data_IF_961719193187
#
_entry.id   IF_961719193187
#
_cell.length_a   1.000
_cell.length_b   1.000
_cell.length_c   1.000
_cell.angle_alpha   90.00
_cell.angle_beta   90.00
_cell.angle_gamma   90.00
#
_symmetry.space_group_name_H-M   'P 1'
#
loop_
_entity.id
_entity.type
_entity.pdbx_description
1 polymer ?
#
# COMPACT_ATOMS: atom_id res chain seq x y z
N UNK A 1 35.22 6.15 49.62
CA UNK A 1 34.62 7.11 48.75
C UNK A 1 34.51 6.35 47.47
N UNK A 2 33.66 5.54 46.95
CA UNK A 2 33.03 5.11 45.84
C UNK A 2 31.62 4.08 45.68
N UNK A 3 30.51 5.00 45.65
CA UNK A 3 29.35 4.28 45.55
C UNK A 3 29.09 3.60 44.37
N UNK A 4 29.43 2.02 43.53
CA UNK A 4 28.94 1.18 42.31
C UNK A 4 27.23 1.91 41.97
N UNK A 5 26.88 3.58 41.42
CA UNK A 5 25.81 2.94 40.56
C UNK A 5 25.29 2.23 39.77
N UNK A 6 24.77 0.47 39.60
CA UNK A 6 24.23 0.21 38.49
C UNK A 6 23.00 0.98 37.79
N UNK A 7 23.42 1.53 36.78
CA UNK A 7 22.81 1.90 35.84
C UNK A 7 21.45 0.53 35.26
N UNK A 8 20.58 0.38 35.62
CA UNK A 8 19.62 -0.11 34.61
C UNK A 8 19.55 0.37 33.18
N UNK A 9 20.41 -0.55 32.31
CA UNK A 9 19.61 0.09 30.90
C UNK A 9 18.50 -1.08 30.61
N UNK A 10 17.64 -0.71 30.06
CA UNK A 10 16.66 -0.79 29.99
C UNK A 10 17.03 -1.25 28.73
N UNK A 11 17.20 -2.48 27.56
CA UNK A 11 17.05 -2.31 26.37
C UNK A 11 16.31 -2.35 25.36
N UNK A 12 16.01 -1.00 25.23
CA UNK A 12 14.97 -0.67 23.97
C UNK A 12 15.43 -1.31 22.30
N UNK A 13 15.20 -2.33 22.16
CA UNK A 13 16.10 -2.77 20.66
C UNK A 13 14.59 -2.01 19.44
N UNK A 14 14.48 -0.89 19.61
CA UNK A 14 13.83 -0.34 18.29
C UNK A 14 14.80 0.94 17.57
N UNK A 15 15.83 -0.19 16.69
CA UNK A 15 16.41 0.33 15.69
C UNK A 15 16.64 -0.85 14.87
N UNK A 16 15.93 -0.76 13.81
CA UNK A 16 17.10 -0.03 12.50
C UNK A 16 15.55 0.54 11.55
N UNK A 17 14.19 0.67 11.84
CA UNK A 17 13.65 1.55 11.03
C UNK A 17 12.90 2.81 11.05
N UNK A 18 13.07 4.04 10.17
CA UNK A 18 13.36 5.38 10.43
C UNK A 18 11.40 5.92 10.87
N UNK A 19 10.58 5.35 10.47
CA UNK A 19 9.65 5.77 10.50
C UNK A 19 8.34 4.40 10.56
N UNK A 20 7.15 4.06 11.11
CA UNK A 20 6.30 3.11 10.67
C UNK A 20 5.21 3.54 11.87
N UNK A 21 4.19 4.26 10.89
CA UNK A 21 2.72 4.10 11.49
C UNK A 21 1.63 3.29 11.43
N UNK A 22 0.90 3.35 12.55
CA UNK A 22 -0.25 2.66 11.88
C UNK A 22 -1.21 3.48 13.10
N UNK A 23 -2.73 4.20 12.45
CA UNK A 23 -3.46 4.90 12.51
C UNK A 23 -4.56 4.19 12.89
N UNK A 24 -5.36 3.61 13.97
CA UNK A 24 -6.50 3.20 14.00
C UNK A 24 -8.04 4.50 14.17
N UNK A 25 -8.57 4.84 13.09
CA UNK A 25 -9.45 5.74 13.58
C UNK A 25 -10.68 5.86 13.95
N UNK A 26 -10.74 6.91 15.02
CA UNK A 26 -11.86 7.14 15.68
C UNK A 26 -11.28 6.04 17.18
N UNK A 27 -10.50 5.02 17.13
CA UNK A 27 -9.92 4.25 18.63
C UNK A 27 -9.94 5.73 19.44
N UNK A 28 -10.40 4.72 20.69
CA UNK A 28 -10.28 5.74 22.30
C UNK A 28 -8.93 5.53 22.91
N UNK A 29 -8.79 4.38 22.38
CA UNK A 29 -6.89 4.03 23.28
C UNK A 29 -6.51 3.03 22.30
N UNK A 30 -4.84 3.49 22.22
CA UNK A 30 -3.92 2.63 21.38
C UNK A 30 -4.04 1.08 22.03
N UNK A 31 -3.51 0.70 21.04
CA UNK A 31 -3.63 -1.16 21.20
C UNK A 31 -2.60 -1.75 20.22
N UNK A 32 -2.21 -2.69 20.92
CA UNK A 32 -0.92 -3.84 20.23
C UNK A 32 -1.87 -4.75 19.08
N UNK A 33 -1.19 -4.91 17.88
CA UNK A 33 -1.83 -5.62 17.00
C UNK A 33 -2.10 -7.05 17.55
N UNK A 34 -3.03 -8.12 17.13
CA UNK A 34 -3.85 -8.74 17.48
C UNK A 34 -2.96 -10.31 17.56
N UNK A 35 -1.98 -10.02 16.75
CA UNK A 35 -1.20 -11.44 15.81
C UNK A 35 0.45 -10.91 15.99
N UNK A 36 0.65 -9.17 15.56
CA UNK A 36 1.96 -8.98 15.64
C UNK A 36 1.84 -8.22 16.75
N UNK A 37 2.63 -8.89 18.16
CA UNK A 37 3.14 -8.19 18.69
C UNK A 37 3.99 -6.88 19.48
N UNK A 38 4.70 -6.78 18.01
CA UNK A 38 5.39 -5.67 18.26
C UNK A 38 4.59 -4.74 17.34
N UNK A 39 3.51 -4.75 16.69
CA UNK A 39 3.35 -4.03 15.84
C UNK A 39 1.49 -3.06 16.87
N UNK A 40 2.19 -1.71 17.00
CA UNK A 40 1.02 -0.54 17.43
C UNK A 40 0.29 0.11 16.89
N UNK A 41 -0.99 -0.01 17.24
CA UNK A 41 -2.21 1.06 16.39
C UNK A 41 -2.14 1.83 17.50
N UNK A 42 -2.28 3.43 16.84
CA UNK A 42 -2.27 4.32 17.96
C UNK A 42 -3.57 5.02 17.08
N UNK A 43 -4.11 6.20 18.21
CA UNK A 43 -5.71 6.61 18.03
C UNK A 43 -5.35 7.75 16.88
N UNK A 44 -6.06 8.29 16.45
CA UNK A 44 -5.48 9.53 15.51
C UNK A 44 -5.72 11.28 15.76
N UNK A 45 -6.00 11.11 17.45
CA UNK A 45 -5.92 12.45 18.06
C UNK A 45 -4.74 13.11 17.16
N UNK A 46 -3.49 12.70 17.69
CA UNK A 46 -2.71 14.18 17.41
C UNK A 46 -2.27 14.12 15.83
N UNK A 47 -3.06 13.61 14.77
CA UNK A 47 -3.33 13.78 13.42
C UNK A 47 -4.13 14.30 12.97
N UNK A 48 -5.57 14.87 13.55
CA UNK A 48 -6.81 15.19 13.22
C UNK A 48 -7.58 15.66 14.93
N UNK A 49 -7.91 16.61 14.24
CA UNK A 49 -9.03 17.65 15.56
C UNK A 49 -10.18 17.76 15.41
N UNK A 50 -10.65 17.08 14.10
CA UNK A 50 -12.10 17.31 13.97
C UNK A 50 -12.78 15.69 13.50
N UNK A 51 -14.31 15.61 13.09
CA UNK A 51 -14.56 14.59 12.76
C UNK A 51 -15.29 13.86 14.30
N UNK A 52 -16.41 13.09 14.11
CA UNK A 52 -16.69 12.00 15.09
C UNK A 52 -16.33 10.87 14.65
N UNK A 53 -16.05 10.39 15.98
CA UNK A 53 -15.60 9.23 16.34
C UNK A 53 -16.58 7.87 16.43
N UNK A 54 -16.64 6.78 15.59
CA UNK A 54 -17.49 5.93 15.39
C UNK A 54 -17.30 4.02 15.69
N UNK A 55 -18.36 3.41 16.28
CA UNK A 55 -18.04 2.14 16.31
C UNK A 55 -18.50 1.14 15.82
N UNK A 56 -18.22 0.39 14.84
CA UNK A 56 -18.59 -0.83 14.70
C UNK A 56 -19.87 -1.93 14.84
N UNK A 57 -20.62 -1.40 16.48
CA UNK A 57 -20.95 -3.16 16.65
C UNK A 57 -20.68 -4.40 15.92
N UNK A 58 -21.77 -4.05 14.79
CA UNK A 58 -22.24 -5.84 14.18
C UNK A 58 -20.99 -5.57 13.28
N UNK A 59 -19.78 -5.69 13.55
CA UNK A 59 -18.80 -6.19 12.29
C UNK A 59 -18.67 -7.01 12.93
N UNK A 60 -18.27 -8.41 12.44
CA UNK A 60 -17.74 -9.55 12.06
C UNK A 60 -16.67 -9.55 11.54
N UNK A 61 -15.39 -8.67 12.39
CA UNK A 61 -13.81 -9.25 11.52
C UNK A 61 -13.38 -9.20 12.22
N UNK A 62 -11.68 -9.79 11.37
CA UNK A 62 -10.49 -10.13 12.80
C UNK A 62 -9.76 -8.33 12.60
N UNK A 63 -9.90 -7.66 11.45
CA UNK A 63 -9.16 -6.50 11.71
C UNK A 63 -9.88 -5.56 12.94
N UNK A 64 -9.49 -5.85 14.29
CA UNK A 64 -9.90 -4.96 15.20
C UNK A 64 -9.53 -3.83 14.87
N UNK A 65 -8.32 -3.06 14.12
CA UNK A 65 -8.30 -1.64 14.40
C UNK A 65 -9.28 -1.07 13.16
N UNK A 66 -10.42 -2.16 12.34
CA UNK A 66 -11.55 -1.38 11.37
C UNK A 66 -12.82 -1.53 12.46
N UNK A 67 -12.79 -2.09 13.55
CA UNK A 67 -14.37 -1.89 14.59
C UNK A 67 -13.99 -0.16 14.65
N UNK A 68 -13.47 0.30 14.20
CA UNK A 68 -13.93 1.98 14.41
C UNK A 68 -13.38 2.50 12.84
N UNK A 69 -13.90 3.78 13.47
CA UNK A 69 -13.51 4.70 11.97
C UNK A 69 -13.82 6.45 12.67
N UNK A 70 -13.31 7.20 11.97
CA UNK A 70 -13.79 8.52 11.78
C UNK A 70 -14.75 8.69 10.72
N UNK A 71 -15.59 10.03 11.11
CA UNK A 71 -16.35 10.62 10.08
C UNK A 71 -16.77 11.70 10.23
N UNK A 72 -16.56 12.66 8.93
CA UNK A 72 -16.76 14.38 8.80
C UNK A 72 -17.73 14.84 7.99
N UNK A 73 -18.67 14.59 9.27
CA UNK A 73 -19.92 15.44 8.83
C UNK A 73 -20.07 16.84 8.47
N UNK A 74 -19.04 17.71 9.16
CA UNK A 74 -18.75 19.08 8.97
C UNK A 74 -17.72 19.08 8.27
N UNK A 75 -17.64 20.09 7.52
CA UNK A 75 -16.47 20.90 6.38
C UNK A 75 -16.53 19.63 5.38
N UNK A 76 -15.69 20.64 4.26
CA UNK A 76 -15.63 19.90 2.84
C UNK A 76 -14.81 19.31 2.88
N UNK A 77 -13.67 19.24 3.67
CA UNK A 77 -12.29 18.46 3.68
C UNK A 77 -11.24 18.69 4.71
N UNK A 78 -10.94 17.76 5.26
CA UNK A 78 -10.22 16.97 6.38
C UNK A 78 -9.34 16.50 6.17
N UNK A 79 -8.16 17.01 6.75
CA UNK A 79 -6.85 16.48 6.32
C UNK A 79 -6.19 16.20 7.88
N UNK A 80 -5.71 14.91 7.80
CA UNK A 80 -4.71 14.64 8.86
C UNK A 80 -3.00 14.89 8.63
N UNK A 81 -2.46 14.94 9.17
CA UNK A 81 -1.07 15.56 8.86
C UNK A 81 -0.07 14.73 9.98
N UNK A 82 0.10 13.53 8.91
CA UNK A 82 1.25 12.62 8.85
C UNK A 82 2.35 12.97 9.39
N UNK A 83 2.92 12.89 10.34
CA UNK A 83 4.48 13.80 11.06
C UNK A 83 4.76 13.35 12.06
N UNK A 84 6.09 13.34 12.27
CA UNK A 84 7.33 13.10 11.55
C UNK A 84 7.27 11.93 10.84
N UNK A 85 7.97 12.56 9.47
CA UNK A 85 8.51 11.49 8.11
C UNK A 85 9.86 12.27 7.85
N UNK A 86 10.39 11.52 6.52
CA UNK A 86 11.95 11.67 6.66
C UNK A 86 11.88 12.75 4.91
N UNK A 87 12.74 13.64 5.01
CA UNK A 87 12.71 14.53 3.92
C UNK A 87 13.29 13.54 2.83
N UNK A 88 12.55 13.02 1.50
CA UNK A 88 13.11 12.47 0.83
C UNK A 88 13.05 10.78 1.20
N UNK A 89 12.54 10.28 1.85
CA UNK A 89 12.57 9.58 2.49
C UNK A 89 11.39 8.40 1.65
N UNK A 90 11.33 7.12 0.92
CA UNK A 90 10.61 6.56 0.40
C UNK A 90 9.31 5.77 1.48
N UNK A 91 8.03 6.08 0.82
CA UNK A 91 6.53 5.27 1.74
C UNK A 91 5.74 4.71 1.10
N UNK A 92 5.02 3.36 1.91
CA UNK A 92 4.08 3.48 1.40
C UNK A 92 3.08 4.01 1.95
N UNK A 93 2.01 4.92 1.39
CA UNK A 93 0.80 5.36 2.65
C UNK A 93 -0.70 4.71 2.22
N UNK A 94 -1.15 3.88 3.03
CA UNK A 94 -2.23 3.28 3.22
C UNK A 94 -3.39 3.79 3.59
N UNK A 95 -4.58 4.40 2.83
CA UNK A 95 -5.90 4.54 3.52
C UNK A 95 -6.84 3.26 3.26
N UNK A 96 -7.57 3.23 4.45
CA UNK A 96 -8.41 1.69 4.67
C UNK A 96 -9.53 2.05 5.19
N UNK A 97 -10.57 1.31 4.50
CA UNK A 97 -11.96 1.91 4.44
C UNK A 97 -13.14 0.62 4.70
N UNK A 98 -14.07 0.57 5.93
CA UNK A 98 -14.87 -0.37 6.17
C UNK A 98 -15.89 0.60 6.70
N UNK A 99 -17.29 0.99 5.64
CA UNK A 99 -18.02 1.14 5.99
C UNK A 99 -19.19 0.71 7.37
N UNK A 100 -19.32 -0.48 7.13
CA UNK A 100 -19.88 -0.79 7.74
C UNK A 100 -21.43 -0.83 8.91
N UNK A 101 -22.05 0.57 7.65
CA UNK A 101 -23.46 1.25 7.80
C UNK A 101 -23.55 1.80 9.42
N UNK A 102 -22.40 2.25 9.66
CA UNK A 102 -22.03 3.80 10.85
C UNK A 102 -22.93 4.72 10.97
N UNK A 103 -24.05 4.39 9.89
CA UNK A 103 -24.77 6.19 10.17
C UNK A 103 -26.08 5.07 10.26
N UNK A 104 -26.01 3.90 9.84
CA UNK A 104 -27.69 3.55 9.82
C UNK A 104 -28.06 3.37 8.34
N UNK A 105 -27.96 4.20 7.38
CA UNK A 105 -28.22 4.61 5.90
C UNK A 105 -28.45 3.71 5.14
N UNK A 106 -27.07 2.54 4.98
CA UNK A 106 -27.57 1.24 3.99
C UNK A 106 -26.97 2.05 2.77
N UNK A 107 -26.27 3.20 2.75
CA UNK A 107 -25.57 4.16 1.77
C UNK A 107 -24.48 4.66 1.76
N UNK A 108 -23.37 4.08 1.78
CA UNK A 108 -21.96 4.03 1.36
C UNK A 108 -21.80 5.74 0.80
N UNK A 109 -21.04 6.40 1.22
CA UNK A 109 -21.37 7.68 0.65
C UNK A 109 -19.72 7.65 -0.70
N UNK A 110 -19.53 8.58 -1.38
CA UNK A 110 -18.95 8.49 -2.59
C UNK A 110 -17.84 9.74 -2.22
N UNK A 111 -16.72 10.01 -1.72
CA UNK A 111 -16.03 11.16 -1.43
C UNK A 111 -14.60 11.10 -2.54
N UNK A 112 -13.68 11.85 -2.14
CA UNK A 112 -12.18 11.50 -2.98
C UNK A 112 -11.58 11.63 -1.44
N UNK A 113 -10.56 10.46 -1.76
CA UNK A 113 -9.11 10.46 -1.07
C UNK A 113 -8.32 11.39 -1.91
N UNK A 114 -7.28 12.67 -1.45
CA UNK A 114 -6.46 13.31 -1.52
C UNK A 114 -4.85 13.48 -0.77
N UNK A 115 -4.05 12.32 -1.43
CA UNK A 115 -2.33 12.68 -0.88
C UNK A 115 -2.12 14.22 -1.76
N UNK A 116 -2.24 14.98 -0.73
CA UNK A 116 -1.60 16.81 -1.33
C UNK A 116 -0.43 16.58 -1.50
N UNK A 117 -0.85 17.31 -2.89
CA UNK A 117 0.88 17.56 -4.10
C UNK A 117 1.30 16.17 -4.53
N UNK A 118 0.49 15.16 -4.22
CA UNK A 118 0.72 14.03 -5.27
C UNK A 118 -1.03 13.37 -6.17
N UNK A 119 -1.41 12.76 -5.54
CA UNK A 119 -2.62 12.34 -6.34
C UNK A 119 -3.96 12.49 -5.89
N UNK A 120 -5.34 12.47 -6.24
CA UNK A 120 -6.42 11.99 -5.80
C UNK A 120 -7.07 10.65 -5.89
N UNK A 121 -7.98 10.11 -5.65
CA UNK A 121 -8.63 8.74 -5.56
C UNK A 121 -10.17 8.74 -5.24
N UNK A 122 -11.09 8.51 -6.28
CA UNK A 122 -12.38 8.88 -5.40
C UNK A 122 -12.78 7.20 -4.38
N UNK A 123 -13.18 7.15 -3.63
CA UNK A 123 -13.46 6.28 -2.62
C UNK A 123 -14.89 5.81 -2.94
N UNK A 124 -15.46 4.68 -2.63
CA UNK A 124 -16.24 3.60 -2.97
C UNK A 124 -16.14 2.31 -2.20
N UNK A 125 -17.07 2.52 -1.14
CA UNK A 125 -17.60 1.36 -0.81
C UNK A 125 -18.74 0.10 -0.81
N UNK A 126 -18.92 -0.26 0.04
CA UNK A 126 -20.18 -1.60 0.07
C UNK A 126 -21.12 -1.16 0.97
N UNK A 127 -22.09 -1.28 0.53
CA UNK A 127 -23.38 -1.47 1.80
C UNK A 127 -23.55 -2.73 2.19
N UNK A 128 -23.23 -3.80 2.07
CA UNK A 128 -23.08 -5.03 2.16
C UNK A 128 -22.09 -6.25 2.49
N UNK A 129 -20.68 -5.79 1.66
CA UNK A 129 -19.98 -6.55 1.92
C UNK A 129 -18.56 -5.26 2.80
N UNK A 130 -18.40 -6.09 3.39
CA UNK A 130 -17.70 -5.11 4.91
C UNK A 130 -15.97 -5.96 4.60
N UNK A 131 -15.68 -6.31 3.17
CA UNK A 131 -14.28 -6.69 3.05
C UNK A 131 -13.74 -4.81 3.23
N UNK A 132 -12.50 -5.00 3.64
CA UNK A 132 -11.55 -3.56 3.69
C UNK A 132 -11.11 -3.10 2.25
N UNK A 133 -11.22 -1.68 1.99
CA UNK A 133 -11.13 -1.05 0.48
C UNK A 133 -9.93 -0.31 1.58
N UNK A 134 -8.67 -0.82 0.27
CA UNK A 134 -7.36 -0.20 0.19
C UNK A 134 -7.36 0.92 -0.94
N UNK A 135 -6.55 1.76 -0.26
CA UNK A 135 -5.96 3.10 -1.37
C UNK A 135 -4.24 3.24 -0.91
N UNK A 136 -3.55 2.63 -1.92
CA UNK A 136 -1.82 2.62 -1.54
C UNK A 136 -1.14 3.53 -2.57
N UNK A 137 -0.78 4.34 -1.71
CA UNK A 137 0.23 5.73 -2.73
C UNK A 137 1.45 4.91 -2.24
N UNK A 138 2.54 4.65 -3.56
CA UNK A 138 3.93 4.98 -3.36
C UNK A 138 4.54 6.27 -3.19
N UNK A 139 5.25 7.01 -2.78
CA UNK A 139 5.78 8.39 -2.62
C UNK A 139 6.91 8.29 -2.40
N UNK A 140 7.88 9.63 -2.76
CA UNK A 140 9.20 10.16 -2.34
C UNK A 140 8.70 11.16 -1.62
N UNK A 141 9.04 11.53 -0.54
CA UNK A 141 8.33 12.65 0.50
C UNK A 141 9.27 14.00 0.09
N UNK A 142 8.64 15.14 -0.13
CA UNK A 142 9.54 16.81 -0.48
C UNK A 142 9.20 16.91 1.18
N UNK A 143 8.68 16.67 1.33
CA UNK A 143 9.59 17.64 3.47
C UNK A 143 8.76 16.00 4.18
N UNK A 144 9.10 16.37 5.91
CA UNK A 144 8.73 15.82 6.69
C UNK A 144 7.32 15.17 6.98
N UNK A 145 6.84 15.98 6.20
CA UNK A 145 5.25 15.56 6.54
C UNK A 145 4.38 15.67 5.00
N UNK A 146 3.39 14.29 5.30
CA UNK A 146 2.55 14.53 4.12
C UNK A 146 1.24 14.44 4.52
N UNK A 147 0.30 15.44 3.93
CA UNK A 147 -1.19 15.17 4.56
C UNK A 147 -2.37 14.88 3.54
N UNK A 148 -2.93 13.96 4.32
CA UNK A 148 -3.91 13.00 3.75
C UNK A 148 -5.31 13.29 3.88
N UNK A 149 -5.96 13.77 2.94
CA UNK A 149 -7.51 14.60 3.06
C UNK A 149 -8.62 13.99 2.55
N UNK A 150 -9.25 13.63 3.15
CA UNK A 150 -10.76 13.78 2.42
C UNK A 150 -12.15 14.68 2.41
N UNK A 151 -12.20 14.70 1.31
CA UNK A 151 -12.75 15.85 0.19
C UNK A 151 -14.32 15.28 -0.07
N UNK A 152 -15.66 15.65 0.83
CA UNK A 152 -16.36 15.87 0.13
C UNK A 152 -16.98 16.28 -1.21
N UNK A 153 -17.87 15.63 -2.03
CA UNK A 153 -17.57 16.04 -3.07
C UNK A 153 -18.86 16.48 -3.95
N UNK A 154 -20.10 15.81 -2.85
CA UNK A 154 -21.42 16.19 -2.79
C UNK A 154 -22.01 16.26 -1.37
N UNK A 155 -22.66 17.02 -1.11
CA UNK A 155 -23.47 17.39 0.00
C UNK A 155 -24.47 16.09 0.46
N UNK A 156 -24.08 15.75 1.64
CA UNK A 156 -24.97 14.31 2.56
C UNK A 156 -23.68 13.41 2.07
N UNK A 157 -22.78 13.41 1.27
CA UNK A 157 -21.63 12.49 1.22
C UNK A 157 -20.93 12.40 2.40
N UNK A 158 -21.23 12.03 3.50
CA UNK A 158 -20.03 11.92 4.36
C UNK A 158 -18.65 11.28 4.70
N UNK A 159 -17.24 12.08 4.24
CA UNK A 159 -16.61 11.58 4.17
C UNK A 159 -16.37 10.38 5.33
N UNK A 160 -15.67 9.23 5.74
CA UNK A 160 -14.98 8.70 6.44
C UNK A 160 -13.74 7.84 6.46
N UNK A 161 -13.08 7.53 7.04
CA UNK A 161 -11.47 6.30 7.47
C UNK A 161 -11.75 5.25 8.59
N UNK A 162 -11.61 4.51 7.99
CA UNK A 162 -11.34 3.65 9.11
C UNK A 162 -9.79 2.59 9.82
N UNK A 163 -8.42 3.43 8.79
CA UNK A 163 -7.38 3.23 9.28
C UNK A 163 -6.34 3.97 7.96
N UNK A 164 -5.29 4.56 8.71
CA UNK A 164 -4.32 5.15 8.40
C UNK A 164 -3.29 4.77 8.27
N UNK A 165 -1.89 4.26 7.43
CA UNK A 165 -1.00 3.48 7.58
C UNK A 165 -0.06 4.61 6.74
N UNK A 166 1.46 4.33 7.35
CA UNK A 166 2.70 4.71 6.85
C UNK A 166 3.79 3.85 7.18
N UNK A 167 4.28 3.70 5.96
CA UNK A 167 5.69 2.09 5.88
C UNK A 167 6.65 2.84 5.31
N UNK A 168 7.94 3.19 5.68
CA UNK A 168 9.22 3.39 5.17
C UNK A 168 9.80 2.05 4.38
N UNK A 169 9.93 2.50 2.58
CA UNK A 169 10.46 1.63 1.78
C UNK A 169 11.94 1.87 1.63
N UNK A 170 12.94 0.85 1.71
CA UNK A 170 14.31 1.04 1.32
C UNK A 170 14.31 1.67 0.07
N UNK A 171 15.27 2.06 0.15
CA UNK A 171 15.94 3.39 -1.24
C UNK A 171 15.66 2.74 -2.64
N UNK A 172 16.63 1.77 -2.52
CA UNK A 172 16.54 0.56 -3.81
C UNK A 172 15.55 -0.08 -4.17
N UNK A 173 14.28 -0.49 -3.65
CA UNK A 173 12.91 -0.78 -4.36
C UNK A 173 12.32 0.35 -4.96
N UNK A 174 11.62 -0.36 -5.94
CA UNK A 174 10.76 0.17 -6.96
C UNK A 174 11.33 1.61 -7.64
N UNK A 175 12.79 0.91 -8.26
CA UNK A 175 13.55 2.21 -8.70
C UNK A 175 13.13 3.30 -9.80
N UNK A 176 11.88 3.49 -10.19
CA UNK A 176 11.41 4.16 -11.16
C UNK A 176 10.50 5.34 -10.03
N UNK A 177 10.67 5.07 -8.85
CA UNK A 177 9.56 6.04 -7.91
C UNK A 177 10.75 6.98 -7.71
N UNK A 178 10.05 8.30 -7.79
CA UNK A 178 11.01 9.42 -7.60
C UNK A 178 10.43 10.48 -6.74
N UNK A 179 10.87 11.62 -6.43
CA UNK A 179 10.37 12.86 -5.71
C UNK A 179 9.26 13.46 -6.57
N UNK A 180 9.75 13.17 -7.82
CA UNK A 180 8.50 13.56 -9.16
C UNK A 180 7.41 12.74 -9.49
N UNK A 181 6.94 11.85 -9.04
CA UNK A 181 6.30 10.84 -9.32
C UNK A 181 5.75 10.59 -8.52
N UNK A 182 4.28 9.84 -7.92
CA UNK A 182 3.52 9.03 -7.39
C UNK A 182 3.08 7.66 -7.98
N UNK A 183 3.20 6.71 -7.10
CA UNK A 183 2.26 5.25 -7.85
C UNK A 183 1.28 5.13 -7.17
N UNK A 184 0.00 4.99 -7.71
CA UNK A 184 -0.90 4.18 -6.98
C UNK A 184 -1.26 3.27 -7.42
N UNK A 185 -1.34 1.86 -6.63
CA UNK A 185 -1.24 0.56 -6.74
C UNK A 185 -2.84 -0.06 -7.62
N UNK A 186 -2.73 -0.23 -8.18
CA UNK A 186 -3.79 -0.96 -9.61
C UNK A 186 -4.45 -2.09 -8.65
N UNK A 187 -3.53 -3.33 -8.32
CA UNK A 187 -3.34 -4.52 -8.08
C UNK A 187 -1.88 -5.16 -7.79
N UNK A 188 -2.15 -6.06 -6.39
CA UNK A 188 -0.77 -6.94 -6.00
C UNK A 188 -1.46 -7.90 -6.00
N UNK A 189 -1.05 -9.23 -6.72
CA UNK A 189 -1.28 -10.30 -6.77
C UNK A 189 -0.64 -11.43 -7.20
N UNK A 190 -0.68 -12.34 -6.04
CA UNK A 190 -0.07 -13.58 -5.32
C UNK A 190 -1.14 -15.19 -6.69
N UNK A 191 -0.72 -15.38 -8.17
CA UNK A 191 -1.28 -15.94 -8.39
C UNK A 191 -0.77 -17.11 -8.60
N UNK A 192 -2.22 -18.65 -8.15
CA UNK A 192 -2.07 -19.82 -7.87
C UNK A 192 -2.13 -20.23 -6.45
N UNK A 193 -2.33 -19.03 -5.57
CA UNK A 193 -2.04 -19.08 -4.09
C UNK A 193 -3.60 -19.12 -3.91
N UNK A 194 -3.34 -19.98 -2.61
CA UNK A 194 -4.84 -20.21 -1.76
C UNK A 194 -5.69 -19.34 -0.54
N UNK A 195 -4.35 -18.50 -0.65
CA UNK A 195 -3.98 -17.46 0.81
C UNK A 195 -3.60 -16.20 0.03
N UNK A 196 -4.10 -14.98 0.43
CA UNK A 196 -3.38 -13.76 0.63
C UNK A 196 -2.09 -13.80 1.65
N UNK A 197 -1.18 -13.34 1.14
CA UNK A 197 0.28 -13.27 1.93
C UNK A 197 0.56 -11.96 2.69
N UNK A 198 0.91 -11.04 3.60
CA UNK A 198 0.29 -11.64 4.64
C UNK A 198 -0.97 -11.75 5.03
N UNK A 199 -2.10 -12.45 5.70
CA UNK A 199 -3.11 -12.38 5.93
C UNK A 199 -3.64 -10.81 6.77
N UNK A 200 -2.44 -10.54 7.63
CA UNK A 200 -2.28 -9.66 8.71
C UNK A 200 -1.04 -9.38 8.42
N UNK A 201 -0.64 -7.87 8.63
CA UNK A 201 0.83 -7.48 8.53
C UNK A 201 1.82 -8.47 9.31
N UNK A 202 2.75 -8.80 9.04
CA UNK A 202 3.92 -9.64 9.65
C UNK A 202 5.35 -9.05 9.21
N UNK A 203 5.95 -8.86 9.71
CA UNK A 203 7.64 -8.07 9.67
C UNK A 203 8.65 -9.09 9.14
N UNK A 204 8.18 -10.71 9.87
CA UNK A 204 8.88 -11.69 9.43
C UNK A 204 9.03 -12.52 8.22
N UNK A 205 7.42 -12.01 7.99
CA UNK A 205 7.22 -12.24 6.86
C UNK A 205 7.46 -11.24 5.37
N UNK A 206 6.92 -9.92 5.58
CA UNK A 206 6.68 -9.03 4.90
C UNK A 206 7.27 -7.80 4.67
N UNK A 207 8.29 -6.92 4.54
CA UNK A 207 8.98 -6.12 5.24
C UNK A 207 8.44 -4.55 4.73
N UNK A 208 7.30 -4.70 4.26
CA UNK A 208 6.65 -3.29 3.43
C UNK A 208 5.31 -3.32 3.65
N UNK A 209 4.73 -3.84 4.55
CA UNK A 209 3.20 -3.83 5.07
C UNK A 209 2.77 -4.28 3.61
N UNK A 210 3.39 -4.87 2.59
CA UNK A 210 2.21 -5.00 1.14
C UNK A 210 1.19 -6.22 1.29
N UNK A 211 0.12 -6.22 1.48
CA UNK A 211 -0.73 -7.23 1.09
C UNK A 211 -0.66 -8.03 -0.13
N UNK A 212 -0.52 -9.20 -0.42
CA UNK A 212 -0.50 -9.73 -1.84
C UNK A 212 -1.84 -10.67 -1.65
N UNK A 213 -2.67 -10.09 -2.67
CA UNK A 213 -4.05 -11.14 -2.72
C UNK A 213 -4.45 -12.02 -3.93
N UNK A 214 -4.56 -13.26 -2.96
CA UNK A 214 -4.22 -14.51 -3.78
C UNK A 214 -5.49 -14.63 -4.88
N UNK A 215 -5.19 -14.99 -6.04
CA UNK A 215 -5.94 -15.05 -7.09
C UNK A 215 -5.79 -16.51 -7.72
N UNK A 216 -6.98 -17.51 -8.01
CA UNK A 216 -6.48 -18.63 -8.64
C UNK A 216 -6.99 -18.12 -9.97
N UNK A 217 -6.60 -18.81 -10.82
CA UNK A 217 -7.70 -18.32 -12.08
C UNK A 217 -7.58 -19.84 -12.84
N UNK A 218 -9.02 -19.77 -12.90
CA UNK A 218 -10.05 -21.15 -13.16
C UNK A 218 -9.31 -21.80 -14.81
N UNK A 219 -8.72 -20.92 -15.48
CA UNK A 219 -8.39 -20.92 -16.87
C UNK A 219 -6.97 -21.85 -16.99
N UNK A 220 -6.25 -21.37 -15.40
CA UNK A 220 -4.76 -22.05 -15.09
C UNK A 220 -4.47 -22.73 -14.30
N UNK A 221 -3.96 -23.78 -14.46
CA UNK A 221 -3.36 -24.65 -13.28
C UNK A 221 -2.70 -24.18 -12.48
N UNK A 222 -2.89 -23.73 -11.23
CA UNK A 222 -1.97 -23.48 -9.94
C UNK A 222 -1.21 -24.85 -9.64
N UNK A 223 0.06 -24.21 -9.51
CA UNK A 223 1.23 -25.29 -9.09
C UNK A 223 1.81 -24.60 -7.38
N UNK A 224 2.44 -25.35 -7.36
CA UNK A 224 3.23 -25.12 -5.84
C UNK A 224 4.18 -25.68 -5.82
N UNK A 225 5.76 -24.75 -5.08
CA UNK A 225 6.99 -25.11 -4.98
C UNK A 225 6.59 -26.04 -3.65
N UNK A 226 7.66 -27.37 -3.84
CA UNK A 226 7.55 -28.11 -2.31
C UNK A 226 7.80 -27.03 -0.96
N UNK A 227 7.51 -27.45 0.48
CA UNK A 227 7.60 -26.67 1.31
C UNK A 227 8.53 -26.28 1.69
N UNK A 228 9.20 -25.12 1.85
CA UNK A 228 10.31 -24.34 2.00
C UNK A 228 10.05 -23.08 3.32
N UNK A 229 10.60 -22.61 3.74
CA UNK A 229 10.41 -21.73 5.31
C UNK A 229 9.97 -20.50 4.85
N UNK A 230 8.56 -20.43 5.43
CA UNK A 230 7.52 -19.51 5.22
C UNK A 230 8.61 -17.98 6.02
N UNK A 231 9.73 -17.98 6.41
CA UNK A 231 10.50 -16.51 6.99
C UNK A 231 11.50 -16.17 6.24
N UNK A 232 11.88 -17.00 5.15
CA UNK A 232 12.33 -16.49 4.32
C UNK A 232 12.41 -15.33 3.27
N UNK A 233 13.62 -14.62 2.79
CA UNK A 233 13.20 -13.48 2.24
C UNK A 233 13.61 -13.80 0.60
N UNK A 234 13.20 -13.22 -0.46
CA UNK A 234 13.76 -13.31 -1.58
C UNK A 234 14.74 -12.62 -2.01
N UNK A 235 15.80 -12.76 -3.07
CA UNK A 235 17.18 -11.51 -3.06
C UNK A 235 16.94 -10.98 -4.14
N UNK A 236 15.52 -11.23 -5.14
CA UNK A 236 14.66 -9.98 -5.81
C UNK A 236 14.64 -8.79 -5.78
N UNK A 237 15.01 -8.01 -6.25
CA UNK A 237 14.35 -7.00 -6.44
C UNK A 237 12.63 -6.65 -6.04
N UNK A 238 12.79 -5.34 -5.30
CA UNK A 238 10.90 -5.16 -4.45
C UNK A 238 11.42 -6.05 -3.30
N UNK A 239 12.27 -6.97 -3.17
CA UNK A 239 12.03 -7.95 -1.66
C UNK A 239 10.92 -8.62 -1.38
N UNK A 240 9.93 -9.57 -2.69
CA UNK A 240 8.73 -9.81 -2.36
C UNK A 240 9.07 -11.15 -1.28
N UNK A 241 7.88 -10.94 -0.74
CA UNK A 241 8.01 -12.05 0.62
C UNK A 241 8.13 -13.71 -0.32
N UNK A 242 8.68 -14.67 0.52
CA UNK A 242 8.90 -16.00 0.08
C UNK A 242 7.66 -16.63 -0.24
N UNK A 243 6.63 -16.80 0.73
CA UNK A 243 5.14 -16.96 0.72
C UNK A 243 4.16 -16.52 -0.78
N UNK A 244 4.88 -15.69 -1.39
CA UNK A 244 4.37 -15.19 -2.83
C UNK A 244 5.05 -15.85 -4.35
N UNK A 245 6.25 -16.54 -3.42
CA UNK A 245 7.08 -17.22 -4.70
C UNK A 245 6.83 -18.57 -4.70
N UNK A 246 5.84 -19.34 -3.39
CA UNK A 246 5.21 -20.25 -3.67
C UNK A 246 4.60 -21.15 -4.37
N UNK A 247 3.45 -20.55 -4.75
CA UNK A 247 2.68 -20.18 -5.67
C UNK A 247 2.56 -19.66 -7.16
N UNK A 248 2.27 -20.63 -8.21
CA UNK A 248 2.06 -19.97 -9.59
C UNK A 248 0.96 -20.74 -10.38
N UNK A 249 0.41 -19.58 -11.55
CA UNK A 249 0.05 -20.37 -12.81
C UNK A 249 0.94 -20.56 -13.39
N UNK A 250 0.41 -21.45 -13.99
CA UNK A 250 0.72 -22.27 -15.40
C UNK A 250 -0.01 -22.64 -16.70
N UNK A 251 0.21 -22.60 -17.95
CA UNK A 251 -0.13 -22.89 -18.85
C UNK A 251 -0.17 -24.10 -19.38
N UNK A 252 -1.32 -24.57 -19.70
CA UNK A 252 -1.19 -25.79 -19.83
C UNK A 252 0.11 -26.69 -20.48
N UNK A 253 0.48 -25.90 -21.49
CA UNK A 253 1.37 -26.60 -22.64
C UNK A 253 2.49 -25.29 -22.91
N UNK A 254 3.54 -25.49 -23.48
CA UNK A 254 4.54 -24.47 -23.94
C UNK A 254 4.10 -23.76 -25.43
N UNK A 255 3.31 -24.00 -26.07
CA UNK A 255 2.38 -23.74 -27.05
C UNK A 255 1.53 -22.63 -26.39
N UNK A 256 0.94 -23.08 -25.49
CA UNK A 256 -0.18 -22.10 -25.20
C UNK A 256 -0.04 -20.90 -24.22
N UNK A 257 -0.51 -19.42 -23.89
CA UNK A 257 -0.25 -18.49 -23.46
C UNK A 257 -1.08 -18.19 -22.40
N UNK A 258 -0.71 -17.61 -21.05
CA UNK A 258 -1.24 -16.86 -19.83
C UNK A 258 -1.87 -15.75 -20.46
N UNK A 259 -3.17 -15.24 -20.33
CA UNK A 259 -3.46 -14.16 -20.36
C UNK A 259 -4.55 -13.55 -19.65
N UNK A 260 -4.10 -12.29 -18.67
CA UNK A 260 -4.61 -11.78 -17.93
C UNK A 260 -4.70 -10.41 -18.64
N UNK A 261 -6.40 -10.06 -18.01
CA UNK A 261 -7.11 -8.47 -17.94
C UNK A 261 -6.51 -7.62 -16.61
N UNK A 262 -5.73 -6.65 -17.31
CA UNK A 262 -5.88 -5.84 -15.76
C UNK A 262 -7.04 -4.74 -16.07
N UNK A 263 -7.29 -3.73 -14.85
CA UNK A 263 -8.00 -2.92 -14.42
C UNK A 263 -7.82 -1.64 -14.26
N UNK A 264 -7.56 -0.64 -14.53
CA UNK A 264 -7.42 0.77 -13.95
C UNK A 264 -8.44 1.75 -13.58
N UNK A 265 -8.28 1.79 -12.42
CA UNK A 265 -9.02 2.87 -11.41
C UNK A 265 -9.50 4.54 -12.55
N UNK A 266 -8.56 4.86 -12.93
CA UNK A 266 -8.32 5.47 -13.75
C UNK A 266 -8.80 5.28 -15.02
N UNK A 267 -9.70 6.06 -16.40
CA UNK A 267 -9.68 5.61 -17.68
C UNK A 267 -9.19 6.15 -18.54
N UNK A 268 -8.63 7.55 -18.12
CA UNK A 268 -8.05 8.78 -18.55
C UNK A 268 -6.08 7.74 -19.31
N UNK A 269 -6.02 8.27 -20.25
CA UNK A 269 -4.25 7.55 -20.44
C UNK A 269 -3.36 8.24 -19.34
N UNK A 270 -2.71 7.16 -18.96
CA UNK A 270 -1.34 7.09 -18.32
C UNK A 270 -0.39 6.29 -17.98
N UNK A 271 0.41 5.94 -17.70
CA UNK A 271 1.53 5.55 -17.45
C UNK A 271 1.74 4.75 -16.65
N UNK A 272 1.99 3.46 -16.61
CA UNK A 272 1.86 2.14 -16.14
C UNK A 272 3.33 1.45 -15.60
N UNK A 273 3.05 1.02 -14.66
CA UNK A 273 4.58 0.21 -13.88
C UNK A 273 4.24 -1.34 -13.61
N UNK A 274 4.41 -2.26 -14.31
CA UNK A 274 3.79 -3.60 -14.24
C UNK A 274 5.58 -3.94 -13.71
N UNK A 275 5.31 -5.41 -12.81
CA UNK A 275 6.41 -5.97 -12.05
C UNK A 275 5.72 -7.46 -12.30
N UNK A 276 6.40 -8.19 -12.79
CA UNK A 276 6.60 -9.54 -12.82
C UNK A 276 7.54 -10.57 -11.71
N UNK A 277 7.08 -11.25 -11.58
CA UNK A 277 7.71 -11.99 -10.53
C UNK A 277 7.55 -13.40 -10.47
N UNK A 278 8.77 -13.79 -10.91
CA UNK A 278 8.70 -15.68 -11.39
C UNK A 278 10.24 -15.99 -10.32
N UNK A 279 9.83 -17.49 -9.92
CA UNK A 279 10.45 -18.69 -9.29
C UNK A 279 10.39 -19.60 -10.47
N UNK A 280 11.53 -20.06 -10.17
CA UNK A 280 11.60 -22.03 -10.62
C UNK A 280 10.49 -23.07 -9.87
N UNK A 281 9.66 -23.28 -10.09
CA UNK A 281 8.83 -24.68 -9.71
C UNK A 281 9.85 -25.89 -9.75
N UNK A 282 10.21 -26.35 -8.78
CA UNK A 282 10.81 -27.52 -9.16
C UNK A 282 9.58 -28.86 -9.59
N UNK A 283 10.10 -28.95 -11.13
CA UNK A 283 9.72 -30.27 -11.31
C UNK A 283 10.83 -31.06 -11.38
N UNK A 284 10.31 -32.58 -10.62
CA UNK A 284 11.51 -34.01 -10.81
C UNK A 284 12.58 -33.58 -11.58
N UNK A 285 13.83 -33.52 -10.93
CA UNK A 285 15.30 -33.30 -11.31
C UNK A 285 15.79 -34.41 -12.68
N UNK A 286 14.57 -35.20 -13.45
CA UNK A 286 14.99 -36.69 -13.82
C UNK A 286 15.42 -36.75 -15.11
N UNK A 287 15.20 -35.29 -15.92
CA UNK A 287 15.23 -35.53 -17.47
C UNK A 287 15.87 -34.20 -17.64
N UNK A 288 16.12 -33.97 -18.61
CA UNK A 288 17.45 -33.21 -19.81
C UNK A 288 17.20 -31.46 -19.23
N UNK A 289 18.11 -30.33 -19.25
CA UNK A 289 18.56 -28.97 -19.17
C UNK A 289 17.04 -29.07 -19.18
N UNK A 290 16.40 -28.74 -18.54
CA UNK A 290 14.45 -28.04 -18.67
C UNK A 290 14.82 -26.21 -18.73
N UNK A 291 14.31 -25.94 -19.42
CA UNK A 291 14.50 -24.66 -19.62
C UNK A 291 13.05 -23.67 -19.19
N UNK A 292 13.01 -22.69 -18.56
CA UNK A 292 11.84 -21.80 -18.53
C UNK A 292 11.95 -20.39 -19.41
N UNK A 293 11.57 -19.77 -20.73
CA UNK A 293 11.93 -18.63 -20.71
C UNK A 293 10.62 -18.36 -21.36
N UNK A 294 10.57 -16.81 -20.62
CA UNK A 294 9.15 -16.08 -21.29
C UNK A 294 9.16 -15.23 -21.92
N UNK A 295 8.54 -14.70 -22.70
CA UNK A 295 8.22 -13.75 -23.81
C UNK A 295 6.63 -12.70 -23.12
N UNK A 296 6.67 -11.44 -22.66
CA UNK A 296 5.72 -10.72 -21.79
C UNK A 296 5.40 -9.48 -22.83
N UNK A 297 4.12 -9.90 -22.82
CA UNK A 297 3.08 -8.59 -23.68
C UNK A 297 2.27 -8.02 -23.23
N UNK A 298 2.55 -6.75 -23.37
CA UNK A 298 1.08 -5.85 -23.10
C UNK A 298 0.61 -5.14 -24.47
N UNK A 299 -1.27 -5.49 -24.75
CA UNK A 299 -1.92 -4.56 -24.94
C UNK A 299 -1.02 -5.39 -26.63
N UNK A 300 -0.80 -6.58 -26.88
CA UNK A 300 0.07 -7.09 -28.11
C UNK A 300 1.46 -7.10 -28.65
N UNK A 301 1.87 -5.54 -27.43
CA UNK A 301 3.50 -5.58 -27.83
C UNK A 301 4.33 -5.98 -26.71
N UNK A 302 5.31 -6.81 -27.38
CA UNK A 302 6.45 -7.65 -26.96
C UNK A 302 7.12 -6.45 -25.97
N UNK A 303 7.45 -6.79 -24.18
CA UNK A 303 8.22 -5.60 -23.95
C UNK A 303 9.29 -6.29 -23.48
N UNK A 304 9.37 -7.39 -23.05
CA UNK A 304 10.49 -8.12 -22.48
C UNK A 304 10.25 -9.49 -22.72
N UNK A 305 11.63 -10.31 -23.18
CA UNK A 305 11.92 -11.67 -22.95
C UNK A 305 12.86 -11.96 -21.90
N UNK A 306 12.78 -12.43 -21.21
CA UNK A 306 13.26 -13.14 -20.16
C UNK A 306 14.30 -14.23 -20.33
N UNK A 307 15.55 -14.42 -19.84
CA UNK A 307 16.55 -15.47 -19.58
C UNK A 307 16.04 -16.52 -19.09
N UNK A 308 16.92 -17.60 -19.38
CA UNK A 308 16.23 -18.71 -18.45
C UNK A 308 15.82 -18.57 -17.10
N UNK A 309 14.98 -18.82 -16.52
CA UNK A 309 14.20 -18.56 -14.75
C UNK A 309 15.05 -19.31 -13.99
N UNK A 310 15.70 -18.82 -13.20
CA UNK A 310 16.89 -19.15 -12.32
C UNK A 310 16.85 -20.44 -11.65
N UNK A 311 17.67 -21.29 -11.81
CA UNK A 311 17.64 -22.82 -11.43
C UNK A 311 18.15 -22.68 -10.06
N UNK A 312 18.89 -21.99 -9.55
CA UNK A 312 19.86 -22.20 -7.97
C UNK A 312 18.98 -22.22 -7.05
N UNK A 313 19.43 -22.83 -5.84
CA UNK A 313 18.60 -23.16 -4.53
C UNK A 313 18.38 -21.50 -3.95
N UNK A 314 17.05 -22.22 -3.47
CA UNK A 314 16.15 -21.67 -2.41
C UNK A 314 15.65 -19.76 -2.28
N UNK A 315 16.75 -19.19 -2.78
CA UNK A 315 16.47 -17.47 -2.35
C UNK A 315 16.31 -16.76 -3.67
N UNK A 316 16.17 -17.03 -4.62
CA UNK A 316 16.59 -15.91 -6.19
C UNK A 316 15.19 -16.59 -6.60
N UNK A 317 14.46 -14.74 -7.18
CA UNK A 317 13.26 -14.61 -7.47
C UNK A 317 14.08 -14.10 -8.67
N UNK A 318 13.14 -14.12 -9.98
CA UNK A 318 13.38 -13.27 -10.96
C UNK A 318 12.42 -12.35 -11.29
N UNK A 319 13.04 -10.76 -11.20
CA UNK A 319 11.74 -9.70 -11.36
C UNK A 319 12.03 -9.12 -12.43
N UNK A 320 11.19 -9.07 -13.28
CA UNK A 320 10.81 -8.10 -14.02
C UNK A 320 10.04 -7.30 -14.13
N UNK A 321 10.61 -5.39 -14.09
CA UNK A 321 10.06 -4.64 -13.92
C UNK A 321 10.12 -3.54 -15.27
N UNK A 322 8.72 -3.34 -15.80
CA UNK A 322 8.43 -2.71 -17.26
C UNK A 322 7.69 -1.56 -17.05
N UNK A 323 8.85 -0.40 -17.33
CA UNK A 323 8.03 1.17 -17.07
C UNK A 323 8.67 1.70 -18.37
N UNK A 324 8.04 2.69 -18.96
CA UNK A 324 6.55 3.06 -19.09
C UNK A 324 5.78 2.04 -19.84
N UNK A 325 4.42 1.72 -18.96
CA UNK A 325 3.76 1.33 -20.15
C UNK A 325 2.26 2.12 -20.21
N UNK A 326 2.13 2.46 -21.50
CA UNK A 326 1.40 3.72 -21.69
C UNK A 326 -0.25 2.89 -21.98
N UNK A 327 -1.39 3.41 -21.01
CA UNK A 327 -2.22 2.56 -20.96
C UNK A 327 -3.57 3.59 -21.52
N UNK A 328 -4.41 3.50 -22.20
CA UNK A 328 -5.77 3.78 -22.73
C UNK A 328 -7.20 3.53 -22.25
N UNK A 329 -7.99 4.14 -21.64
CA UNK A 329 -9.05 3.43 -21.69
C UNK A 329 -9.53 2.56 -20.22
N UNK A 330 -8.80 2.48 -19.06
CA UNK A 330 -8.85 1.95 -17.98
C UNK A 330 -8.44 0.47 -18.08
N UNK A 331 -7.47 -0.37 -19.55
CA UNK A 331 -7.71 -1.54 -19.56
C UNK A 331 -6.54 -2.18 -20.12
N UNK A 332 -5.41 -2.59 -19.24
CA UNK A 332 -4.79 -3.25 -20.19
C UNK A 332 -4.56 -4.71 -19.68
N UNK A 333 -4.04 -5.81 -21.70
CA UNK A 333 -4.36 -6.94 -21.78
C UNK A 333 -2.26 -7.64 -21.67
N UNK A 334 -2.18 -8.30 -20.55
CA UNK A 334 -1.09 -9.18 -20.07
C UNK A 334 -0.90 -10.48 -21.01
N UNK A 335 -0.48 -10.77 -21.50
CA UNK A 335 0.30 -11.95 -22.26
C UNK A 335 1.60 -12.24 -22.09
N UNK A 336 1.91 -13.82 -21.23
CA UNK A 336 2.84 -14.58 -21.12
C UNK A 336 2.66 -15.73 -21.84
N UNK A 337 4.09 -15.74 -23.10
CA UNK A 337 4.11 -16.92 -23.76
C UNK A 337 5.53 -17.81 -23.21
N UNK A 338 5.98 -18.53 -23.63
CA UNK A 338 7.08 -19.67 -23.68
C UNK A 338 8.18 -19.04 -24.74
N UNK A 339 9.29 -18.21 -24.52
CA UNK A 339 9.69 -17.56 -25.38
C UNK A 339 10.75 -18.98 -26.38
N UNK A 340 11.63 -18.80 -27.42
CA UNK A 340 12.73 -19.43 -28.46
C UNK A 340 13.24 -20.36 -27.09
N UNK A 341 13.14 -21.08 -27.25
CA UNK A 341 14.50 -22.31 -26.71
C UNK A 341 13.53 -22.71 -24.97
N UNK A 342 12.53 -22.46 -25.01
CA UNK A 342 11.87 -22.84 -23.71
C UNK A 342 11.57 -23.94 -23.97
N UNK A 343 11.36 -25.09 -23.09
CA UNK A 343 11.03 -26.47 -22.56
C UNK A 343 9.66 -26.82 -21.89
N UNK A 344 9.36 -25.37 -20.96
CA UNK A 344 8.62 -25.66 -20.10
C UNK A 344 7.64 -24.81 -20.59
N UNK A 345 6.23 -25.08 -19.87
CA UNK A 345 5.11 -23.84 -20.30
C UNK A 345 5.68 -22.76 -19.44
N UNK A 346 5.13 -21.44 -20.39
CA UNK A 346 5.25 -20.58 -19.30
C UNK A 346 4.62 -19.99 -17.37
N UNK A 347 5.06 -19.82 -16.92
CA UNK A 347 4.08 -19.47 -15.64
C UNK A 347 4.49 -18.01 -15.04
N UNK A 348 3.48 -17.44 -14.11
CA UNK A 348 3.67 -16.62 -13.37
C UNK A 348 3.40 -16.60 -11.82
N UNK A 349 4.03 -16.18 -11.03
CA UNK A 349 4.16 -16.45 -9.67
C UNK A 349 3.26 -14.95 -8.97
N UNK A 350 3.70 -13.96 -9.27
CA UNK A 350 3.05 -12.58 -9.25
C UNK A 350 3.20 -11.56 -9.48
N UNK A 351 2.20 -10.59 -9.88
CA UNK A 351 2.19 -9.10 -10.44
C UNK A 351 1.79 -8.28 -9.21
N UNK A 352 2.50 -6.84 -9.73
CA UNK A 352 2.32 -5.50 -9.25
C UNK A 352 2.22 -4.80 -10.33
N UNK A 353 1.06 -3.71 -10.34
CA UNK A 353 0.74 -3.05 -10.89
C UNK A 353 -0.01 -1.35 -10.69
N UNK A 354 0.95 -0.55 -11.08
CA UNK A 354 1.11 0.73 -10.45
C UNK A 354 0.36 1.44 -11.81
N UNK A 355 -0.42 2.66 -11.14
CA UNK A 355 -0.50 3.79 -12.17
C UNK A 355 0.51 5.26 -11.79
N UNK A 356 1.21 5.73 -12.73
CA UNK A 356 2.34 6.31 -12.08
C UNK A 356 0.99 7.94 -12.69
N UNK A 357 1.87 9.00 -11.47
CA UNK A 357 1.27 10.39 -12.09
C UNK A 357 2.38 11.14 -11.50
N UNK A 358 2.71 12.57 -12.87
CA UNK A 358 3.82 13.28 -12.77
C UNK A 358 3.62 14.65 -11.96
N UNK A 359 4.53 14.59 -10.51
CA UNK A 359 4.12 15.35 -9.60
C UNK A 359 5.00 16.30 -9.56
N UNK A 360 6.21 16.62 -10.28
CA UNK A 360 6.81 17.84 -10.66
C UNK A 360 6.42 19.03 -10.69
N UNK A 361 5.50 19.46 -10.57
CA UNK A 361 4.73 21.00 -10.61
C UNK A 361 4.07 21.00 -9.32
N UNK A 362 3.92 20.07 -8.89
CA UNK A 362 2.90 20.42 -7.22
C UNK A 362 3.58 21.15 -6.50
N UNK A 363 4.58 21.18 -6.70
CA UNK A 363 5.47 22.56 -5.27
C UNK A 363 5.13 23.73 -4.64
N UNK A 364 4.02 24.05 -5.30
CA UNK A 364 2.98 25.09 -4.93
C UNK A 364 2.41 25.30 -3.76
N UNK A 365 1.86 24.13 -2.98
CA UNK A 365 0.62 24.26 -2.10
C UNK A 365 1.57 24.36 -0.64
N UNK A 366 2.87 24.05 -0.62
CA UNK A 366 3.12 24.33 0.66
C UNK A 366 3.73 25.79 1.28
N UNK A 367 3.44 26.70 0.14
CA UNK A 367 3.60 28.00 0.59
C UNK A 367 2.68 29.00 0.96
N UNK A 368 1.45 29.01 1.50
CA UNK A 368 0.75 29.67 1.92
C UNK A 368 0.54 29.22 3.47
N UNK A 369 0.96 29.58 4.38
CA UNK A 369 0.64 30.15 5.83
C UNK A 369 -0.88 29.96 6.01
N UNK A 370 -1.52 29.00 5.99
CA UNK A 370 -2.91 29.20 6.89
C UNK A 370 -2.94 30.54 8.16
N UNK A 371 -2.53 32.11 7.86
CA UNK A 371 -2.35 32.47 8.74
C UNK A 371 -3.62 32.84 9.42
N UNK A 372 -4.42 31.70 10.79
CA UNK A 372 -5.12 32.18 11.90
C UNK A 372 -4.86 33.35 12.11
N UNK A 373 -6.65 34.23 11.51
CA UNK A 373 -6.54 35.25 12.19
C UNK A 373 -7.33 35.37 13.41
N UNK A 374 -6.15 35.56 14.24
CA UNK A 374 -5.77 35.82 15.77
C UNK A 374 -6.68 36.63 15.87
N UNK A 375 -8.34 36.57 16.17
CA UNK A 375 -8.65 37.80 16.51
C UNK A 375 -8.08 38.48 18.23
N UNK A 376 -7.52 39.86 17.86
CA UNK A 376 -6.71 40.55 18.31
C UNK A 376 -8.30 40.99 19.55
N UNK A 377 -8.19 40.31 20.82
CA UNK A 377 -8.85 41.13 21.87
C UNK A 377 -8.15 42.15 21.95
N UNK A 378 -9.34 42.98 21.76
CA UNK A 378 -8.30 44.63 22.54
C UNK A 378 -8.80 44.28 23.87
N UNK A 379 -8.21 44.77 24.98
CA UNK A 379 -8.01 44.73 26.55
C UNK A 379 -8.52 46.24 26.73
N UNK A 380 -8.94 46.79 26.51
CA UNK A 380 -9.34 48.13 27.01
C UNK A 380 -9.03 47.99 28.67
N UNK A 381 -8.27 48.27 29.25
CA UNK A 381 -8.02 48.80 30.41
C UNK A 381 -8.14 49.83 30.89
N UNK A 382 -9.40 50.22 31.69
CA UNK A 382 -9.54 51.44 32.58
C UNK A 382 -8.47 52.02 33.63
N UNK A 383 -7.55 52.92 33.64
CA UNK A 383 -6.86 53.53 34.83
C UNK A 383 -7.47 55.00 35.41
N UNK A 384 -8.40 55.18 35.93
CA UNK A 384 -8.74 56.10 36.31
C UNK A 384 -7.67 55.55 37.95
N UNK A 385 -6.94 56.96 38.31
CA UNK A 385 -6.58 57.29 39.82
C UNK A 385 -5.76 58.39 39.51
N UNK A 386 -6.65 59.39 40.50
CA UNK A 386 -5.72 60.55 40.93
C UNK A 386 -4.72 60.60 41.51
N UNK A 387 -4.06 61.80 41.71
CA UNK A 387 -3.62 62.61 42.63
C UNK A 387 -2.08 63.87 42.40
N UNK A 388 -2.62 64.81 42.75
CA UNK A 388 -1.57 66.08 42.97
C UNK A 388 -1.22 66.82 41.85
N UNK A 389 -1.81 68.06 41.54
CA UNK A 389 -1.43 69.35 42.48
C UNK A 389 -2.98 70.23 41.82
#
# INVERSE_FOLDING_TARGET
MLVALQSFQASSDRLDRPYWLNIDCGATSSHQDEINVDLTWETDDEFITTGDNKFLLDLNTSFVEMKTLRSFPSGTTNCYNLRPLIAQGKYLVRAGFVYGNYDGLLKPPTFDLQLVGYSNVTVTTSATNNEPIYHEFFIVTKAEVVDVCLVQTQQGNVPFISTLEVTFIEDESYTWLTNKTVFYLESRINYGANQTVPERFNYSTEVYNRIWKREEVPSYPSISVGHRDPNAWSLGDNSPPYPVLWHAIESHNTSESISLKIKFHDKSPLSAYFIFYFSKILHNFSRPIESRMVAIYIDGQEKNITDNIPAYYEIYCLVVPIYPVNVTGGTANVTITAAQGSTLPPILNAMEVFSQYDVSKADNYHGRNITFFGFSFALFFCLVYWLLE
#
